data_IF_008930494605
#
_entry.id   IF_008930494605
#
_cell.length_a   1.000
_cell.length_b   1.000
_cell.length_c   1.000
_cell.angle_alpha   90.00
_cell.angle_beta   90.00
_cell.angle_gamma   90.00
#
_symmetry.space_group_name_H-M   'P 1'
#
loop_
_entity.id
_entity.type
_entity.pdbx_description
1 polymer ?
#
# COMPACT_ATOMS: atom_id res chain seq x y z
N UNK A 1 17.72 -13.49 25.12
CA UNK A 1 19.27 -13.40 23.87
C UNK A 1 20.56 -13.16 24.50
N UNK A 2 21.12 -13.93 23.79
CA UNK A 2 22.56 -13.70 24.59
C UNK A 2 23.63 -12.24 24.36
N UNK A 3 24.37 -11.80 24.96
CA UNK A 3 25.33 -10.54 25.24
C UNK A 3 25.83 -10.89 23.33
N UNK A 4 26.49 -11.57 22.71
CA UNK A 4 27.05 -11.88 21.70
C UNK A 4 25.58 -11.40 20.32
N UNK A 5 24.42 -11.86 20.30
CA UNK A 5 23.63 -11.81 19.59
C UNK A 5 22.87 -10.02 19.69
N UNK A 6 23.08 -9.43 20.65
CA UNK A 6 22.74 -8.04 21.09
C UNK A 6 24.09 -7.30 20.03
N UNK A 7 25.44 -7.56 20.69
CA UNK A 7 26.31 -7.01 19.58
C UNK A 7 26.41 -7.39 18.36
N UNK A 8 26.10 -8.31 17.84
CA UNK A 8 25.87 -8.44 16.82
C UNK A 8 24.40 -8.04 15.42
N UNK A 9 23.30 -7.07 16.23
CA UNK A 9 22.55 -6.63 16.08
C UNK A 9 22.72 -5.36 15.76
N UNK A 10 23.62 -4.65 16.68
CA UNK A 10 24.07 -3.38 16.81
C UNK A 10 24.99 -2.74 15.44
N UNK A 11 25.78 -4.10 15.66
CA UNK A 11 26.75 -4.21 14.01
C UNK A 11 25.99 -3.86 12.53
N UNK A 12 24.90 -4.58 12.51
CA UNK A 12 23.88 -4.42 11.66
C UNK A 12 23.29 -3.45 11.51
N UNK A 13 22.59 -2.34 12.33
CA UNK A 13 22.29 -1.33 12.78
C UNK A 13 23.08 -0.55 12.10
N UNK A 14 24.62 -0.23 12.66
CA UNK A 14 25.64 0.59 12.19
C UNK A 14 25.67 0.72 10.50
N UNK A 15 26.14 -1.06 10.18
CA UNK A 15 26.31 -1.15 9.18
C UNK A 15 25.37 -1.27 8.53
N UNK A 16 24.46 -1.18 8.26
CA UNK A 16 23.38 -0.79 7.05
C UNK A 16 22.61 0.83 7.63
N UNK A 17 22.45 0.99 8.20
CA UNK A 17 21.86 2.45 8.49
C UNK A 17 20.51 2.18 9.13
N UNK A 18 20.22 1.41 9.89
CA UNK A 18 19.02 0.90 10.27
C UNK A 18 18.77 0.94 11.84
N UNK A 19 17.39 1.25 12.02
CA UNK A 19 17.16 0.88 13.49
C UNK A 19 16.41 -0.56 13.70
N UNK A 20 16.40 -1.34 14.44
CA UNK A 20 16.00 -2.54 14.73
C UNK A 20 15.37 -2.01 15.43
N UNK A 21 14.16 -2.09 16.27
CA UNK A 21 12.76 -2.06 16.34
C UNK A 21 11.67 -3.07 17.91
N UNK A 22 12.51 -4.10 17.24
CA UNK A 22 11.90 -5.86 17.50
C UNK A 22 12.75 -6.66 17.41
N UNK A 23 13.21 -7.30 18.01
CA UNK A 23 14.31 -8.55 17.63
C UNK A 23 13.63 -9.56 18.66
N UNK A 24 13.58 -10.97 18.14
CA UNK A 24 13.47 -11.82 18.45
C UNK A 24 14.15 -13.33 18.40
N UNK A 25 14.52 -13.93 19.34
CA UNK A 25 15.30 -15.87 19.11
C UNK A 25 14.35 -16.78 18.51
N UNK A 26 14.23 -17.37 17.47
CA UNK A 26 13.66 -18.13 16.78
C UNK A 26 14.29 -19.44 16.71
N UNK A 27 13.83 -20.87 16.67
CA UNK A 27 14.74 -21.93 16.12
C UNK A 27 15.16 -23.01 17.37
N UNK A 28 15.51 -23.74 17.29
CA UNK A 28 16.05 -24.80 18.32
C UNK A 28 16.32 -24.73 19.59
N UNK A 29 17.01 -23.04 19.82
CA UNK A 29 17.57 -22.90 21.33
C UNK A 29 16.76 -22.22 22.20
N UNK A 30 15.61 -21.64 21.87
CA UNK A 30 14.26 -20.63 22.42
C UNK A 30 13.69 -22.02 22.91
N UNK A 31 13.78 -23.76 22.11
CA UNK A 31 12.84 -24.55 22.38
C UNK A 31 13.24 -25.60 22.94
N UNK A 32 14.17 -25.00 23.48
CA UNK A 32 15.50 -26.34 24.10
C UNK A 32 15.86 -27.65 23.46
N UNK A 33 15.58 -27.34 22.53
CA UNK A 33 16.08 -28.91 21.62
C UNK A 33 17.53 -28.82 20.74
N UNK A 34 18.16 -27.35 20.94
CA UNK A 34 19.03 -27.04 20.13
C UNK A 34 20.62 -28.09 20.49
N UNK A 35 21.20 -29.08 19.68
CA UNK A 35 22.79 -29.25 19.16
C UNK A 35 23.58 -28.56 19.26
N UNK A 36 24.72 -28.40 19.57
CA UNK A 36 26.07 -28.08 19.89
C UNK A 36 26.24 -27.04 18.54
N UNK A 37 25.20 -27.88 17.14
CA UNK A 37 26.17 -27.53 16.47
C UNK A 37 24.85 -26.71 15.68
N UNK A 38 23.50 -26.22 16.50
CA UNK A 38 22.78 -25.60 16.15
C UNK A 38 23.21 -23.91 15.99
N UNK A 39 22.39 -23.51 14.64
CA UNK A 39 22.78 -22.13 14.82
C UNK A 39 21.60 -20.96 15.68
N UNK A 40 21.77 -19.77 15.31
CA UNK A 40 21.05 -18.75 15.66
C UNK A 40 19.92 -18.22 15.26
N UNK A 41 18.89 -18.55 15.06
CA UNK A 41 17.67 -17.95 14.33
C UNK A 41 17.10 -16.63 14.53
N UNK A 42 17.91 -15.44 14.25
CA UNK A 42 17.28 -14.14 14.53
C UNK A 42 15.99 -13.50 13.52
N UNK A 43 14.65 -12.91 14.05
CA UNK A 43 13.95 -12.48 13.30
C UNK A 43 13.70 -10.91 14.06
N UNK A 44 13.68 -9.74 13.31
CA UNK A 44 13.39 -8.65 13.44
C UNK A 44 12.79 -7.46 12.71
N UNK A 45 12.38 -6.41 13.30
CA UNK A 45 11.81 -5.60 12.34
C UNK A 45 12.22 -4.03 13.00
N UNK A 46 12.68 -3.55 11.89
CA UNK A 46 13.70 -2.47 11.21
C UNK A 46 12.91 -1.31 10.55
N UNK A 47 12.85 0.26 10.82
CA UNK A 47 12.10 1.05 10.33
C UNK A 47 12.77 1.78 9.09
N UNK A 48 13.22 1.10 8.13
CA UNK A 48 13.97 2.17 6.69
C UNK A 48 13.29 3.01 6.19
N UNK A 49 11.90 3.40 6.51
CA UNK A 49 11.13 4.27 5.94
C UNK A 49 11.32 5.65 6.85
N UNK A 50 11.12 5.28 8.00
CA UNK A 50 11.45 6.45 9.06
C UNK A 50 12.71 7.37 8.71
N UNK A 51 13.83 7.05 8.24
CA UNK A 51 15.00 7.50 7.62
C UNK A 51 15.08 8.08 6.93
N UNK A 52 13.98 7.74 5.88
CA UNK A 52 14.43 8.06 4.72
C UNK A 52 12.73 9.14 4.12
N UNK A 53 11.96 9.63 5.06
CA UNK A 53 11.37 10.10 5.32
C UNK A 53 11.00 11.47 4.43
N UNK A 54 10.46 12.11 3.59
CA UNK A 54 10.27 13.35 3.31
C UNK A 54 9.40 14.28 4.68
N UNK A 55 10.31 14.80 4.84
CA UNK A 55 9.84 16.36 6.26
C UNK A 55 8.82 16.82 6.12
N UNK A 56 8.34 17.64 4.91
CA UNK A 56 7.51 18.07 4.56
C UNK A 56 6.19 17.44 4.66
N UNK A 57 5.98 16.43 4.07
CA UNK A 57 5.07 15.56 4.22
C UNK A 57 4.50 15.32 5.31
N UNK A 58 5.07 14.95 6.22
CA UNK A 58 4.98 14.30 7.99
C UNK A 58 4.27 15.63 8.62
N UNK A 59 4.83 17.15 8.30
CA UNK A 59 3.98 17.94 9.07
C UNK A 59 2.87 18.30 8.47
N UNK A 60 2.45 18.11 7.36
CA UNK A 60 1.30 18.23 7.06
C UNK A 60 0.32 16.99 7.55
N UNK A 61 0.75 15.86 7.78
CA UNK A 61 -0.08 14.96 8.12
C UNK A 61 -0.16 15.41 9.61
N UNK A 62 0.92 15.73 10.53
CA UNK A 62 0.27 16.33 12.03
C UNK A 62 -0.36 17.40 11.98
N UNK A 63 -0.59 18.43 11.33
CA UNK A 63 -1.39 19.27 11.08
C UNK A 63 -2.78 19.24 11.13
N UNK A 64 -3.24 18.57 10.66
CA UNK A 64 -4.63 17.85 10.26
C UNK A 64 -5.47 17.11 11.63
N UNK A 65 -4.50 16.36 12.23
CA UNK A 65 -5.07 16.15 13.86
C UNK A 65 -5.32 14.62 13.33
N UNK A 66 -5.04 13.66 11.93
CA UNK A 66 -5.11 12.63 11.52
C UNK A 66 -3.90 12.20 11.21
N UNK A 67 -3.38 10.92 12.02
CA UNK A 67 -1.78 10.12 12.00
C UNK A 67 -2.40 9.56 10.46
N UNK A 68 -2.68 9.57 9.65
CA UNK A 68 -2.64 9.08 7.98
C UNK A 68 -2.73 10.19 6.61
N UNK A 69 -2.08 9.47 5.66
CA UNK A 69 -1.46 10.34 4.60
C UNK A 69 -3.12 10.88 3.76
N UNK A 70 -4.09 11.55 4.16
CA UNK A 70 -5.33 12.09 3.37
C UNK A 70 -5.33 11.98 1.97
N UNK A 71 -3.85 12.58 1.28
CA UNK A 71 -4.20 13.12 -0.67
C UNK A 71 -4.09 11.29 -0.61
N UNK A 72 -3.07 10.41 -0.02
CA UNK A 72 -2.68 9.01 -0.41
C UNK A 72 -4.73 8.30 -0.09
N UNK A 73 -5.30 8.58 0.77
CA UNK A 73 -6.47 7.86 0.93
C UNK A 73 -7.59 8.56 -0.44
N UNK A 74 -7.52 10.02 -0.19
CA UNK A 74 -8.30 10.12 -1.60
C UNK A 74 -8.02 9.38 -2.45
N UNK A 75 -6.81 9.39 -3.38
CA UNK A 75 -6.53 8.90 -4.39
C UNK A 75 -6.90 7.16 -4.33
N UNK A 76 -6.75 6.23 -3.05
CA UNK A 76 -7.12 5.19 -2.93
C UNK A 76 -8.63 5.06 -3.05
N UNK A 77 -9.42 6.16 -2.64
CA UNK A 77 -11.02 5.75 -2.84
C UNK A 77 -11.70 6.50 -4.81
N UNK A 78 -10.74 7.01 -4.87
CA UNK A 78 -11.01 7.37 -6.49
C UNK A 78 -10.57 6.42 -6.90
N UNK A 79 -9.76 5.77 -7.08
CA UNK A 79 -9.51 3.95 -7.80
C UNK A 79 -10.23 3.35 -7.34
N UNK A 80 -10.62 3.07 -6.25
CA UNK A 80 -11.83 1.96 -5.96
C UNK A 80 -12.95 2.21 -6.63
N UNK A 81 -13.72 3.34 -6.38
CA UNK A 81 -14.34 4.02 -7.04
C UNK A 81 -14.60 3.63 -8.91
N UNK A 82 -13.25 3.64 -9.65
CA UNK A 82 -13.03 3.54 -10.96
C UNK A 82 -13.36 2.60 -11.58
N UNK A 83 -12.97 1.40 -10.59
CA UNK A 83 -12.55 0.06 -10.44
C UNK A 83 -14.39 -0.43 -10.22
N UNK A 84 -15.33 -0.02 -9.10
CA UNK A 84 -16.27 -0.22 -9.12
C UNK A 84 -17.32 0.31 -10.33
N UNK A 85 -16.85 1.21 -10.61
CA UNK A 85 -17.53 2.16 -12.34
C UNK A 85 -17.91 1.00 -13.42
N UNK A 86 -15.96 0.48 -13.60
CA UNK A 86 -15.87 -0.02 -14.52
C UNK A 86 -16.66 -1.64 -14.49
N UNK A 87 -16.59 -2.50 -13.47
CA UNK A 87 -17.70 -3.86 -13.21
C UNK A 87 -18.86 -3.46 -13.35
N UNK A 88 -19.36 -2.23 -12.63
CA UNK A 88 -20.91 -2.07 -12.82
C UNK A 88 -21.50 -1.32 -14.44
N UNK A 89 -20.81 -0.74 -14.86
CA UNK A 89 -21.07 -0.18 -16.38
C UNK A 89 -20.43 -0.72 -17.31
N UNK A 90 -19.33 -1.55 -17.19
CA UNK A 90 -18.34 -1.84 -18.27
C UNK A 90 -18.14 -0.83 -19.41
N UNK A 91 -17.80 0.82 -18.32
CA UNK A 91 -17.20 1.66 -19.27
C UNK A 91 -16.25 2.53 -18.01
N UNK A 92 -15.18 2.90 -18.79
CA UNK A 92 -14.51 3.91 -17.85
C UNK A 92 -14.67 4.90 -18.13
N UNK A 93 -15.08 5.81 -16.79
CA UNK A 93 -15.72 7.18 -16.53
C UNK A 93 -14.31 7.74 -16.16
N UNK A 94 -13.54 8.53 -16.91
CA UNK A 94 -12.68 9.47 -16.18
C UNK A 94 -12.64 10.31 -15.17
N UNK A 95 -14.40 11.59 -15.60
CA UNK A 95 -14.08 12.46 -14.71
C UNK A 95 -14.70 11.93 -13.49
N UNK A 96 -14.57 12.47 -12.29
CA UNK A 96 -15.30 11.65 -10.85
C UNK A 96 -16.74 12.69 -10.40
N UNK A 97 -17.80 12.04 -10.14
CA UNK A 97 -18.92 13.00 -9.77
C UNK A 97 -19.21 13.58 -8.64
N UNK A 98 -18.10 12.87 -7.83
CA UNK A 98 -18.07 13.15 -6.24
C UNK A 98 -16.93 13.83 -5.69
N UNK A 99 -16.77 15.09 -6.92
CA UNK A 99 -15.25 15.71 -6.08
C UNK A 99 -15.01 16.47 -5.21
N UNK A 100 -16.37 17.10 -4.32
CA UNK A 100 -16.22 17.89 -3.20
C UNK A 100 -15.89 16.77 -2.07
N UNK A 101 -16.30 15.45 -2.11
CA UNK A 101 -16.20 14.36 -1.01
C UNK A 101 -14.70 14.22 -1.07
N UNK A 102 -14.35 13.95 -2.46
CA UNK A 102 -12.53 13.46 -2.45
C UNK A 102 -11.81 14.81 -1.78
N UNK A 103 -12.15 16.23 -2.09
CA UNK A 103 -11.61 16.83 -1.91
C UNK A 103 -11.62 17.14 -0.20
N UNK A 104 -12.42 16.71 0.27
CA UNK A 104 -13.41 16.69 1.46
C UNK A 104 -11.88 16.13 2.39
N UNK A 105 -12.02 14.24 1.88
CA UNK A 105 -11.09 13.49 2.31
C UNK A 105 -9.57 14.34 1.97
N UNK A 106 -9.15 15.07 1.52
CA UNK A 106 -7.94 14.94 1.06
C UNK A 106 -7.33 16.28 1.74
N UNK A 107 -8.26 17.32 2.08
CA UNK A 107 -8.31 18.06 3.34
C UNK A 107 -8.34 17.31 4.78
N UNK A 108 -8.41 16.20 5.12
CA UNK A 108 -7.86 15.53 6.28
C UNK A 108 -9.32 15.70 7.03
N UNK A 109 -10.63 16.07 6.35
CA UNK A 109 -11.73 16.36 7.36
C UNK A 109 -12.80 14.73 7.27
N UNK A 110 -11.87 14.37 7.09
CA UNK A 110 -12.51 12.89 7.22
C UNK A 110 -11.88 12.30 8.32
N UNK A 111 -12.04 11.36 9.10
CA UNK A 111 -11.55 10.55 10.11
C UNK A 111 -11.20 9.60 9.30
N UNK A 112 -10.20 8.85 10.32
CA UNK A 112 -9.52 7.60 9.58
C UNK A 112 -10.19 6.29 9.54
N UNK A 113 -10.51 5.87 10.45
CA UNK A 113 -12.25 5.29 10.35
C UNK A 113 -13.68 5.29 9.71
N UNK A 114 -13.74 6.39 8.94
CA UNK A 114 -14.85 6.65 8.06
C UNK A 114 -14.64 6.85 6.84
N UNK A 115 -13.10 6.49 6.41
CA UNK A 115 -12.26 6.73 5.71
C UNK A 115 -12.27 5.10 4.71
N UNK A 116 -11.70 4.04 5.37
CA UNK A 116 -11.00 2.63 5.81
C UNK A 116 -12.84 2.12 5.47
N UNK A 117 -14.26 2.82 6.71
CA UNK A 117 -15.01 2.19 6.19
C UNK A 117 -15.79 2.07 4.88
N UNK A 118 -14.88 3.33 4.07
CA UNK A 118 -15.71 3.69 2.76
C UNK A 118 -15.07 2.91 1.97
N UNK A 119 -13.61 2.21 2.14
CA UNK A 119 -12.87 1.68 1.31
C UNK A 119 -13.74 0.23 1.46
N UNK A 120 -13.84 -0.41 2.40
CA UNK A 120 -14.35 -1.09 2.76
C UNK A 120 -15.77 -1.63 2.28
N UNK A 121 -16.12 -1.28 1.98
CA UNK A 121 -17.95 -0.88 1.40
C UNK A 121 -17.66 -0.99 0.11
N UNK A 122 -16.38 -0.39 -0.53
CA UNK A 122 -16.16 -0.36 -2.25
C UNK A 122 -15.33 -1.30 -3.11
N UNK A 123 -14.90 -2.32 -1.46
CA UNK A 123 -14.09 -3.64 -2.09
C UNK A 123 -15.28 -4.37 -2.01
N UNK A 124 -16.47 -4.59 -1.04
CA UNK A 124 -17.09 -5.39 -0.96
C UNK A 124 -18.13 -5.28 -2.59
N UNK A 125 -18.31 -4.25 -2.70
CA UNK A 125 -18.96 -3.96 -3.93
C UNK A 125 -18.81 -4.13 -4.80
N UNK A 126 -17.17 -3.95 -5.36
CA UNK A 126 -16.41 -4.55 -6.38
C UNK A 126 -16.36 -5.98 -6.52
N UNK A 127 -16.30 -6.83 -5.40
CA UNK A 127 -16.48 -7.93 -5.52
C UNK A 127 -17.63 -8.77 -5.81
N UNK A 128 -18.43 -7.85 -5.29
CA UNK A 128 -19.99 -8.03 -5.99
C UNK A 128 -20.32 -7.87 -7.31
N UNK A 129 -20.32 -6.86 -8.17
CA UNK A 129 -19.71 -6.60 -9.40
C UNK A 129 -18.91 -7.64 -10.45
N UNK A 130 -18.24 -7.83 -9.95
CA UNK A 130 -17.08 -8.62 -9.98
C UNK A 130 -17.36 -9.92 -10.39
N UNK A 131 -18.01 -10.39 -9.83
CA UNK A 131 -18.91 -12.15 -9.51
C UNK A 131 -19.70 -12.09 -10.97
N UNK A 132 -20.46 -11.01 -10.98
CA UNK A 132 -21.38 -10.99 -12.06
C UNK A 132 -21.09 -10.28 -13.76
N UNK A 133 -19.89 -10.05 -13.31
CA UNK A 133 -19.30 -9.30 -14.74
C UNK A 133 -19.03 -9.69 -15.99
N UNK A 134 -19.64 -9.75 -17.05
CA UNK A 134 -18.89 -10.54 -18.36
C UNK A 134 -17.24 -10.15 -18.85
N UNK A 135 -16.97 -9.21 -18.50
CA UNK A 135 -15.64 -8.45 -18.78
C UNK A 135 -14.50 -10.07 -19.05
N UNK A 136 -13.40 -9.87 -19.74
CA UNK A 136 -12.72 -11.07 -19.95
C UNK A 136 -11.75 -11.00 -18.62
N UNK A 137 -11.32 -12.17 -18.07
CA UNK A 137 -9.99 -12.23 -17.11
C UNK A 137 -8.56 -11.10 -17.41
N UNK A 138 -8.14 -11.42 -19.23
CA UNK A 138 -7.56 -10.38 -19.46
C UNK A 138 -8.10 -9.93 -20.83
N UNK A 139 -7.34 -8.38 -20.83
CA UNK A 139 -7.44 -8.11 -22.29
C UNK A 139 -6.98 -8.25 -23.19
N UNK A 140 -7.45 -8.24 -24.36
CA UNK A 140 -6.84 -8.63 -25.51
C UNK A 140 -5.85 -7.71 -26.42
N UNK A 141 -4.44 -8.14 -25.75
CA UNK A 141 -3.04 -7.04 -26.10
C UNK A 141 -2.99 -6.95 -27.24
N UNK A 142 -3.17 -7.79 -28.22
CA UNK A 142 -3.02 -7.77 -29.34
C UNK A 142 -3.86 -6.38 -30.03
N UNK A 143 -5.39 -6.36 -30.44
CA UNK A 143 -6.19 -5.38 -30.68
C UNK A 143 -6.12 -4.20 -29.82
N UNK A 144 -5.43 -4.62 -28.47
CA UNK A 144 -4.91 -2.98 -27.47
C UNK A 144 -3.75 -2.24 -28.09
N UNK A 145 -3.21 -2.86 -28.69
CA UNK A 145 -1.48 -1.99 -29.23
C UNK A 145 -1.89 -2.30 -30.73
N UNK A 146 -2.40 -2.68 -31.51
CA UNK A 146 -3.31 -1.85 -32.43
C UNK A 146 -3.98 -0.64 -32.83
N UNK A 147 -4.99 -0.37 -31.19
CA UNK A 147 -5.10 0.75 -31.02
C UNK A 147 -4.41 1.93 -30.98
N UNK A 148 -3.57 1.35 -29.76
CA UNK A 148 -2.48 2.29 -29.70
C UNK A 148 -1.29 2.88 -30.63
N UNK A 149 -1.00 1.73 -31.56
CA UNK A 149 -0.48 2.65 -32.58
C UNK A 149 -1.26 3.68 -33.74
N UNK A 150 -2.33 2.90 -33.29
CA UNK A 150 -3.40 3.50 -34.34
C UNK A 150 -3.91 5.33 -33.74
N UNK A 151 -3.87 5.73 -32.65
CA UNK A 151 -3.26 6.74 -31.69
C UNK A 151 -2.68 7.24 -32.05
N UNK A 152 -1.42 6.82 -32.17
CA UNK A 152 0.05 7.58 -31.90
C UNK A 152 0.20 7.83 -33.36
N UNK A 153 0.09 7.56 -34.50
CA UNK A 153 0.14 7.46 -36.53
C UNK A 153 -0.88 8.85 -36.01
N UNK A 154 -2.37 8.99 -35.88
CA UNK A 154 -3.41 9.82 -35.67
C UNK A 154 -2.22 11.19 -35.20
N UNK A 155 -1.81 10.89 -34.38
CA UNK A 155 -1.35 12.17 -33.16
C UNK A 155 -0.10 13.00 -33.67
N UNK A 156 0.61 12.52 -34.07
CA UNK A 156 1.98 12.43 -34.32
C UNK A 156 2.05 12.16 -36.07
N UNK A 157 1.19 12.27 -36.94
CA UNK A 157 1.27 12.52 -38.03
C UNK A 157 1.29 14.03 -38.88
#
# INVERSE_FOLDING_TARGET
MTPKILEKLKEIEAKRNIEILLAVESGSRPWGFASPDSDYDIRFIYWRWVSERNEDRYNVNQNHGQNYDSKNMMHTIRLLQSCEQIFKTNSLNIRVENRDELLDIKAGNWSYDNVMKKAEGLIQSIEYYHSKSSLPEYPNLEKSTEILVEIRENLYA
#
